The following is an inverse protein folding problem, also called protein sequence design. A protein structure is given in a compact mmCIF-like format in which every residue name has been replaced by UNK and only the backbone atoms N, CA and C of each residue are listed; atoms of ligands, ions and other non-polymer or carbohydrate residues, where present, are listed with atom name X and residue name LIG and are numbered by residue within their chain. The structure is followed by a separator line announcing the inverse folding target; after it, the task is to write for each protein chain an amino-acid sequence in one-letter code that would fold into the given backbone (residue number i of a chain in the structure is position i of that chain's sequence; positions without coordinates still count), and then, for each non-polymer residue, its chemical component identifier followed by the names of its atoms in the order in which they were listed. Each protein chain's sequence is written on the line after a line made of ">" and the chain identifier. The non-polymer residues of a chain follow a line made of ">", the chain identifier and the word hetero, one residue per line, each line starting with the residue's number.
data_IF_627679604958
#
_entry.id   IF_627679604958
#
_cell.length_a   1.000
_cell.length_b   1.000
_cell.length_c   1.000
_cell.angle_alpha   90.00
_cell.angle_beta   90.00
_cell.angle_gamma   90.00
#
_symmetry.space_group_name_H-M   'P 1'
#
loop_
_entity.id
_entity.type
_entity.pdbx_description
1 polymer ?
#
# COMPACT_ATOMS: atom_id res chain seq x y z
N UNK A 1 -9.93 -5.06 27.97
CA UNK A 1 -8.68 -4.82 28.66
C UNK A 1 -8.35 -5.99 28.50
N UNK A 2 -7.35 -6.97 27.25
CA UNK A 2 -6.60 -7.91 27.37
C UNK A 2 -4.90 -7.59 27.15
N UNK A 3 -4.51 -7.72 27.81
CA UNK A 3 -2.87 -7.56 28.28
C UNK A 3 -2.28 -8.64 27.54
N UNK A 4 -1.41 -9.01 26.41
CA UNK A 4 -0.58 -10.32 25.94
C UNK A 4 0.82 -9.62 26.52
N UNK A 5 1.44 -10.21 27.63
CA UNK A 5 2.91 -10.55 27.43
C UNK A 5 3.51 -11.20 26.74
N UNK A 6 4.34 -10.76 25.41
CA UNK A 6 5.48 -11.88 25.05
C UNK A 6 6.96 -11.14 25.54
N UNK A 7 7.43 -12.45 25.85
CA UNK A 7 9.30 -12.48 26.31
C UNK A 7 9.79 -12.55 24.96
N UNK A 8 11.15 -11.63 24.61
CA UNK A 8 10.93 -11.64 23.18
C UNK A 8 12.69 -13.03 23.51
N UNK A 9 12.79 -14.12 23.19
CA UNK A 9 13.96 -15.04 23.03
C UNK A 9 14.46 -14.67 21.57
N UNK A 10 15.62 -13.55 21.56
CA UNK A 10 16.25 -13.65 19.91
C UNK A 10 16.76 -12.52 20.04
N UNK A 11 18.01 -12.53 19.82
CA UNK A 11 19.06 -11.27 19.37
C UNK A 11 18.80 -11.49 18.13
N UNK A 12 18.45 -9.97 17.85
CA UNK A 12 18.48 -9.30 16.53
C UNK A 12 19.79 -7.70 17.17
N UNK A 13 20.94 -7.95 16.12
CA UNK A 13 21.44 -6.75 16.15
C UNK A 13 21.27 -5.86 14.87
N UNK A 14 20.52 -4.74 15.71
CA UNK A 14 20.03 -3.78 14.84
C UNK A 14 20.97 -2.58 14.36
N UNK A 15 21.49 -2.40 13.10
CA UNK A 15 22.45 -1.57 13.28
C UNK A 15 21.70 -0.47 12.56
N UNK A 16 22.09 0.59 13.30
CA UNK A 16 21.54 2.35 13.03
C UNK A 16 22.40 2.46 12.22
N UNK A 17 22.84 2.79 11.12
CA UNK A 17 23.61 4.00 10.29
C UNK A 17 22.51 5.27 10.39
N UNK A 18 23.17 6.48 10.96
CA UNK A 18 23.36 7.63 10.58
C UNK A 18 24.00 8.63 11.32
N UNK A 19 25.28 8.95 10.92
CA UNK A 19 25.96 10.04 11.54
C UNK A 19 26.21 11.22 9.94
N UNK A 20 25.23 12.46 10.17
CA UNK A 20 26.08 13.32 9.06
C UNK A 20 26.72 14.01 9.68
N UNK A 21 27.79 13.87 8.89
CA UNK A 21 28.92 15.89 9.19
C UNK A 21 29.46 15.97 7.93
N UNK A 22 28.68 17.24 7.48
CA UNK A 22 29.25 18.02 6.97
C UNK A 22 30.97 18.73 7.52
N UNK A 23 31.73 18.52 6.53
CA UNK A 23 32.49 20.06 6.10
C UNK A 23 33.46 19.56 5.21
N UNK A 24 33.81 20.36 4.32
CA UNK A 24 35.30 20.56 3.59
C UNK A 24 35.42 20.01 1.84
N UNK A 25 35.15 20.36 0.75
CA UNK A 25 35.96 20.60 -0.39
C UNK A 25 37.32 20.16 -0.45
N UNK A 26 37.96 19.26 -0.25
CA UNK A 26 39.45 18.90 -0.86
C UNK A 26 39.25 17.83 -1.99
N UNK A 27 40.56 17.89 -2.91
CA UNK A 27 40.35 17.89 -3.99
C UNK A 27 40.49 15.90 -4.71
N UNK A 28 40.31 15.53 -5.64
CA UNK A 28 40.72 14.29 -6.05
C UNK A 28 42.03 14.41 -6.20
N UNK A 29 42.58 13.35 -5.29
CA UNK A 29 44.27 12.86 -5.61
C UNK A 29 44.16 11.35 -4.44
N UNK A 30 44.70 10.62 -4.45
CA UNK A 30 45.13 9.43 -3.61
C UNK A 30 44.13 8.52 -2.90
N UNK A 31 44.03 7.08 -3.58
CA UNK A 31 43.42 6.14 -2.61
C UNK A 31 44.20 6.38 -1.22
N UNK A 32 43.29 5.89 -0.68
CA UNK A 32 43.50 5.72 0.68
C UNK A 32 44.14 4.27 1.28
N UNK A 33 45.27 4.51 1.73
CA UNK A 33 46.22 3.24 1.76
C UNK A 33 46.04 2.44 2.89
N UNK A 34 45.69 0.90 2.96
CA UNK A 34 44.98 0.26 4.06
C UNK A 34 45.37 0.32 5.59
N UNK A 35 47.00 0.92 5.75
CA UNK A 35 47.08 1.26 6.90
C UNK A 35 45.73 2.51 7.92
N UNK A 36 45.49 3.24 7.29
CA UNK A 36 44.32 4.39 7.43
C UNK A 36 43.13 3.78 7.97
N UNK A 37 42.95 2.80 6.88
CA UNK A 37 41.45 2.03 7.45
C UNK A 37 41.45 1.63 8.90
N UNK A 38 42.48 1.07 9.40
CA UNK A 38 42.89 0.40 10.59
C UNK A 38 43.30 0.97 11.86
N UNK A 39 43.46 2.43 11.62
CA UNK A 39 43.42 3.41 12.81
C UNK A 39 42.29 3.77 12.55
N UNK A 40 41.39 4.52 11.51
CA UNK A 40 39.99 4.69 12.04
C UNK A 40 39.04 3.47 13.00
N UNK A 41 39.15 2.15 12.38
CA UNK A 41 38.72 1.00 13.13
C UNK A 41 38.94 0.82 14.79
N UNK A 42 39.97 1.24 14.68
CA UNK A 42 40.81 1.64 16.26
C UNK A 42 39.95 2.57 17.09
N UNK A 43 39.80 4.06 16.52
CA UNK A 43 39.39 4.46 17.21
C UNK A 43 37.47 4.49 17.44
N UNK A 44 37.08 3.95 16.53
CA UNK A 44 35.26 3.79 16.59
C UNK A 44 35.70 2.45 18.01
N UNK A 45 36.38 1.14 18.23
CA UNK A 45 36.14 0.46 18.88
C UNK A 45 35.86 1.05 20.12
N UNK A 46 37.27 2.01 20.29
CA UNK A 46 37.53 2.85 21.60
C UNK A 46 36.41 3.82 22.34
N UNK A 47 35.24 4.43 21.10
CA UNK A 47 33.91 4.78 21.21
C UNK A 47 32.99 3.60 22.04
N UNK A 48 33.45 2.49 21.99
CA UNK A 48 32.05 1.52 21.39
C UNK A 48 32.19 1.18 23.19
N UNK A 49 33.31 0.98 24.01
CA UNK A 49 33.31 0.41 25.61
C UNK A 49 33.64 1.39 26.66
N UNK A 50 33.40 2.77 26.30
CA UNK A 50 33.42 3.68 27.24
C UNK A 50 31.59 4.14 27.27
N UNK A 51 30.77 3.81 26.47
CA UNK A 51 29.50 3.89 26.47
C UNK A 51 28.80 2.86 27.27
N UNK A 52 28.64 2.73 28.95
CA UNK A 52 27.83 1.29 29.38
C UNK A 52 26.85 1.56 29.24
N UNK A 53 26.22 0.14 29.27
CA UNK A 53 25.03 -0.34 28.93
C UNK A 53 23.78 0.36 29.80
N UNK A 54 23.45 1.61 29.32
CA UNK A 54 22.07 2.25 30.30
C UNK A 54 20.75 1.40 29.10
N UNK A 55 20.06 0.95 30.16
CA UNK A 55 18.78 0.39 29.83
C UNK A 55 17.66 1.19 29.56
N UNK A 56 17.13 1.66 28.43
CA UNK A 56 16.49 2.02 28.74
C UNK A 56 15.11 1.58 28.70
N UNK A 57 14.48 1.70 29.58
CA UNK A 57 13.02 1.49 29.25
C UNK A 57 12.05 2.40 29.33
N UNK A 58 11.89 2.54 27.93
CA UNK A 58 11.01 3.40 27.51
C UNK A 58 9.98 3.17 26.86
N UNK A 59 8.82 2.97 27.12
CA UNK A 59 7.63 2.73 26.51
C UNK A 59 7.41 3.37 25.29
N UNK A 60 7.51 1.97 23.85
CA UNK A 60 7.78 2.27 22.58
C UNK A 60 6.38 2.59 22.15
N UNK A 61 6.35 3.89 22.03
CA UNK A 61 4.68 4.64 20.60
C UNK A 61 5.42 3.92 19.23
N UNK A 62 4.29 2.77 19.49
CA UNK A 62 4.09 2.41 18.01
C UNK A 62 3.42 3.63 17.45
N UNK A 63 3.98 4.38 16.29
CA UNK A 63 3.40 5.19 15.36
C UNK A 63 3.36 4.49 14.57
N UNK A 64 1.36 4.41 14.14
CA UNK A 64 0.92 3.97 13.76
C UNK A 64 0.79 4.11 12.25
N UNK A 65 1.48 4.08 11.69
CA UNK A 65 1.70 4.41 10.18
C UNK A 65 0.26 4.21 9.68
N UNK A 66 -0.17 5.40 9.11
CA UNK A 66 -1.22 5.15 7.97
C UNK A 66 -0.93 4.47 6.97
N UNK A 67 -1.97 3.43 6.55
CA UNK A 67 -1.81 2.14 5.05
C UNK A 67 -1.51 3.60 4.37
N UNK A 68 -0.84 2.99 3.06
CA UNK A 68 -0.33 3.96 2.19
C UNK A 68 -1.39 3.88 1.07
N UNK A 69 -1.56 5.25 0.61
CA UNK A 69 -2.69 5.29 -0.56
C UNK A 69 -2.83 3.87 -1.06
N UNK A 70 -1.37 3.43 -1.74
CA UNK A 70 -1.22 2.58 -3.06
C UNK A 70 -1.48 1.12 -2.00
N UNK A 71 -1.53 1.19 -0.65
CA UNK A 71 -1.76 -0.26 -0.32
C UNK A 71 -3.49 -0.32 -0.51
N UNK A 72 -4.12 0.76 0.15
CA UNK A 72 -5.37 0.79 -0.14
C UNK A 72 -6.20 1.04 -1.38
N UNK A 73 -5.53 0.84 -2.32
CA UNK A 73 -6.10 0.49 -4.17
C UNK A 73 -5.65 -0.84 -4.42
N UNK A 74 -6.76 -0.69 -5.71
CA UNK A 74 -6.33 -2.33 -6.60
C UNK A 74 -5.88 -1.37 -7.85
N UNK A 75 -4.94 -2.19 -8.83
CA UNK A 75 -4.37 -1.52 -9.96
C UNK A 75 -5.77 -2.18 -11.52
N UNK A 76 -6.18 -1.33 -11.67
CA UNK A 76 -7.48 -1.76 -13.22
C UNK A 76 -6.55 -1.68 -14.12
N UNK A 77 -6.25 -3.05 -14.73
CA UNK A 77 -5.55 -3.07 -15.93
C UNK A 77 -6.12 -3.31 -17.11
N UNK A 78 -6.13 -2.36 -18.39
CA UNK A 78 -6.32 -2.35 -19.72
C UNK A 78 -5.43 -2.19 -20.79
N UNK A 79 -6.13 -3.05 -22.00
CA UNK A 79 -5.12 -2.70 -22.99
C UNK A 79 -4.34 -1.17 -23.36
N UNK A 80 -4.90 -0.14 -22.50
CA UNK A 80 -4.51 1.36 -22.85
C UNK A 80 -3.67 1.98 -21.83
N UNK A 81 -3.59 1.06 -21.00
CA UNK A 81 -2.97 1.30 -19.76
C UNK A 81 -3.49 1.16 -18.51
N UNK A 82 -3.21 1.86 -17.38
CA UNK A 82 -3.83 0.81 -15.90
C UNK A 82 -4.49 2.19 -15.04
N UNK A 83 -5.26 2.63 -14.04
CA UNK A 83 -5.96 3.63 -13.01
C UNK A 83 -5.84 2.46 -12.05
N UNK A 84 -5.47 3.77 -10.79
CA UNK A 84 -5.94 2.84 -9.63
C UNK A 84 -7.65 3.31 -8.93
N UNK A 85 -7.79 2.13 -8.58
CA UNK A 85 -9.06 2.24 -7.74
C UNK A 85 -9.00 1.81 -6.41
N UNK A 86 -10.08 2.20 -5.43
CA UNK A 86 -9.98 2.12 -3.80
C UNK A 86 -10.58 0.43 -4.24
N UNK A 87 -9.64 -0.04 -2.78
CA UNK A 87 -9.79 -1.73 -2.71
C UNK A 87 -11.54 -1.92 -2.14
N UNK A 88 -12.42 -3.09 -3.08
CA UNK A 88 -13.36 -3.63 -2.87
C UNK A 88 -14.52 -2.19 -3.68
N UNK A 89 -13.99 -1.61 -4.25
CA UNK A 89 -14.62 -0.76 -5.49
C UNK A 89 -15.06 -1.54 -6.39
N UNK A 90 -13.79 -3.02 -7.22
CA UNK A 90 -14.40 -3.89 -7.91
C UNK A 90 -15.66 -4.74 -7.37
N UNK A 91 -16.41 -4.94 -8.15
CA UNK A 91 -17.14 -6.22 -7.74
C UNK A 91 -17.69 -7.32 -8.63
N UNK A 92 -17.14 -7.39 -9.58
CA UNK A 92 -17.12 -8.24 -10.55
C UNK A 92 -16.02 -8.16 -11.57
N UNK A 93 -15.16 -9.05 -12.14
CA UNK A 93 -13.75 -8.83 -12.75
C UNK A 93 -14.31 -9.64 -14.29
N UNK A 94 -14.29 -8.78 -15.52
CA UNK A 94 -14.39 -9.30 -16.51
C UNK A 94 -12.85 -9.56 -17.35
N UNK A 95 -13.08 -10.05 -18.31
CA UNK A 95 -11.62 -9.83 -19.35
C UNK A 95 -11.15 -9.07 -19.89
N UNK A 96 -11.62 -8.26 -20.10
CA UNK A 96 -11.31 -6.70 -20.61
C UNK A 96 -10.85 -5.71 -19.58
N UNK A 97 -10.34 -5.93 -18.80
CA UNK A 97 -10.11 -5.00 -17.91
C UNK A 97 -9.77 -5.99 -16.48
N UNK A 98 -8.35 -6.14 -15.91
CA UNK A 98 -8.50 -7.10 -14.93
C UNK A 98 -7.87 -6.42 -14.03
N UNK A 99 -8.25 -6.96 -12.90
CA UNK A 99 -7.71 -6.93 -11.43
C UNK A 99 -6.09 -6.69 -10.65
N UNK A 100 -5.23 -6.29 -10.92
CA UNK A 100 -3.91 -6.33 -10.43
C UNK A 100 -3.55 -5.87 -8.73
N UNK A 101 -2.39 -6.72 -8.30
CA UNK A 101 -2.53 -6.19 -7.11
C UNK A 101 -1.02 -5.28 -7.05
N UNK A 102 -0.13 -5.16 -7.98
CA UNK A 102 1.04 -4.51 -8.80
C UNK A 102 0.55 -4.04 -9.53
N UNK A 103 1.28 -2.71 -9.97
CA UNK A 103 1.35 -1.85 -11.23
C UNK A 103 1.96 -2.79 -12.24
N UNK A 104 1.54 -2.29 -13.52
CA UNK A 104 1.59 -3.51 -14.78
C UNK A 104 2.88 -2.86 -15.19
N UNK A 105 4.54 -3.32 -14.97
CA UNK A 105 5.47 -2.93 -16.00
C UNK A 105 5.00 -1.92 -17.50
N UNK A 106 5.55 -1.19 -17.43
CA UNK A 106 5.54 -0.28 -18.68
C UNK A 106 4.42 -0.06 -19.52
N UNK A 107 2.93 -0.34 -18.44
CA UNK A 107 1.96 0.40 -18.89
C UNK A 107 2.04 1.94 -18.78
N UNK A 108 1.13 2.83 -19.48
CA UNK A 108 0.97 4.43 -19.01
C UNK A 108 -0.50 4.62 -17.46
N UNK A 109 -0.34 5.22 -16.60
CA UNK A 109 -0.75 5.44 -15.52
C UNK A 109 -2.14 6.20 -16.49
N UNK A 110 -3.28 6.35 -16.30
CA UNK A 110 -4.42 7.00 -16.60
C UNK A 110 -4.87 7.47 -15.44
N UNK A 111 -5.20 8.82 -15.42
CA UNK A 111 -6.96 8.72 -14.54
C UNK A 111 -8.00 8.60 -14.88
N UNK A 112 -9.01 8.65 -14.17
CA UNK A 112 -10.25 7.64 -14.00
C UNK A 112 -11.18 7.90 -15.15
N UNK A 113 -11.26 9.36 -15.40
CA UNK A 113 -12.23 9.74 -16.47
C UNK A 113 -11.50 8.99 -17.98
N UNK A 114 -10.14 9.15 -18.28
CA UNK A 114 -9.56 8.46 -19.75
C UNK A 114 -9.79 6.98 -19.35
N UNK A 115 -8.72 6.88 -18.15
CA UNK A 115 -9.35 5.30 -18.24
C UNK A 115 -10.55 4.46 -18.52
N UNK A 116 -11.95 4.78 -18.38
CA UNK A 116 -13.21 5.08 -18.23
C UNK A 116 -13.56 4.96 -19.76
N UNK A 117 -13.28 6.27 -19.70
CA UNK A 117 -13.67 5.90 -21.71
C UNK A 117 -12.88 5.41 -22.69
N UNK A 118 -11.75 4.95 -22.51
CA UNK A 118 -10.71 4.06 -23.17
C UNK A 118 -11.42 2.70 -23.00
N UNK A 119 -12.26 2.59 -22.29
CA UNK A 119 -12.82 0.73 -21.97
C UNK A 119 -13.88 1.01 -21.15
N UNK A 120 -14.84 1.34 -21.91
CA UNK A 120 -16.69 1.75 -21.77
C UNK A 120 -17.06 0.86 -22.49
N UNK A 121 -16.59 -0.34 -23.73
CA UNK A 121 -16.94 -1.51 -24.14
C UNK A 121 -16.34 -2.48 -22.93
N UNK A 122 -15.84 -2.50 -21.92
CA UNK A 122 -15.64 -3.28 -21.14
C UNK A 122 -15.43 -3.35 -19.50
N UNK A 123 -16.03 -2.15 -19.61
CA UNK A 123 -16.48 -1.43 -18.14
C UNK A 123 -17.70 -1.08 -17.89
N UNK A 124 -18.45 -1.30 -16.35
CA UNK A 124 -19.94 -1.30 -16.07
C UNK A 124 -19.74 -0.41 -15.08
N UNK A 125 -20.69 0.79 -14.55
CA UNK A 125 -20.64 1.48 -13.16
C UNK A 125 -22.17 0.86 -12.84
N UNK A 126 -21.89 0.74 -11.55
CA UNK A 126 -23.03 0.56 -10.78
C UNK A 126 -22.97 1.02 -9.32
N UNK A 127 -24.28 2.24 -10.15
CA UNK A 127 -24.42 3.73 -8.89
C UNK A 127 -24.81 2.89 -7.31
N UNK A 128 -24.31 3.86 -6.46
CA UNK A 128 -24.58 3.62 -5.95
C UNK A 128 -24.72 4.81 -4.95
N UNK A 129 -25.83 5.02 -3.93
CA UNK A 129 -26.46 6.59 -3.38
C UNK A 129 -25.98 6.50 -2.37
N UNK A 130 -25.52 8.06 -1.65
CA UNK A 130 -24.99 8.27 -0.45
C UNK A 130 -25.32 7.83 0.83
N UNK A 131 -26.50 7.26 0.82
CA UNK A 131 -26.92 7.05 2.03
C UNK A 131 -27.12 5.30 2.06
N UNK A 132 -26.48 4.72 0.80
CA UNK A 132 -25.89 3.36 0.78
C UNK A 132 -25.02 3.23 1.11
N UNK A 133 -23.96 4.16 0.72
CA UNK A 133 -22.40 4.56 0.75
C UNK A 133 -22.22 4.40 2.19
N UNK A 134 -23.02 5.43 2.93
CA UNK A 134 -22.26 5.63 4.35
C UNK A 134 -23.27 4.85 5.44
N UNK A 135 -24.05 3.64 4.38
CA UNK A 135 -24.36 2.68 5.14
C UNK A 135 -25.76 2.85 5.99
N UNK A 136 -26.30 4.15 5.85
CA UNK A 136 -27.69 4.46 6.38
C UNK A 136 -28.65 3.53 5.36
N UNK A 137 -28.99 3.41 4.63
CA UNK A 137 -29.68 2.18 3.40
C UNK A 137 -29.04 1.31 3.73
N UNK A 138 -30.12 -0.10 3.50
CA UNK A 138 -29.74 -1.70 2.98
C UNK A 138 -28.78 -1.82 1.62
N UNK A 139 -27.88 -2.58 1.49
CA UNK A 139 -28.15 -2.62 0.10
C UNK A 139 -28.36 -3.95 -0.16
N UNK A 140 -29.18 -4.29 0.10
CA UNK A 140 -30.41 -5.32 -0.21
C UNK A 140 -30.59 -5.23 -1.98
N UNK A 141 -31.38 -4.40 -2.28
CA UNK A 141 -31.33 -3.53 -4.28
C UNK A 141 -30.03 -3.87 -4.76
N UNK A 142 -28.90 -3.45 -4.04
CA UNK A 142 -27.95 -3.59 -5.08
C UNK A 142 -27.36 -5.02 -5.11
N UNK A 143 -27.79 -6.26 -4.43
CA UNK A 143 -26.93 -7.42 -4.29
C UNK A 143 -27.42 -8.11 -5.63
N UNK A 144 -28.81 -7.72 -5.82
CA UNK A 144 -29.31 -8.79 -7.31
C UNK A 144 -28.47 -8.03 -8.55
N UNK A 145 -27.88 -6.86 -8.61
CA UNK A 145 -27.33 -6.66 -9.53
C UNK A 145 -26.04 -6.51 -9.72
N UNK A 146 -25.63 -7.10 -8.35
CA UNK A 146 -24.03 -7.66 -8.46
C UNK A 146 -24.10 -8.79 -8.98
N UNK A 147 -24.95 -9.89 -8.36
CA UNK A 147 -24.97 -10.63 -8.30
C UNK A 147 -25.26 -11.11 -10.53
N UNK A 148 -25.91 -9.99 -10.78
CA UNK A 148 -26.22 -10.81 -12.51
C UNK A 148 -24.92 -9.48 -12.96
N UNK A 149 -23.79 -8.85 -12.30
CA UNK A 149 -23.06 -8.12 -12.82
C UNK A 149 -21.77 -9.26 -12.91
N UNK A 150 -21.64 -10.19 -12.12
CA UNK A 150 -20.54 -11.41 -12.07
C UNK A 150 -21.05 -12.01 -13.06
N UNK A 151 -22.29 -12.35 -13.76
CA UNK A 151 -22.57 -13.15 -15.35
C UNK A 151 -22.56 -12.30 -16.04
N UNK A 152 -22.12 -11.31 -15.80
CA UNK A 152 -22.01 -10.08 -17.63
C UNK A 152 -20.88 -10.13 -18.28
N UNK A 153 -19.92 -10.62 -17.71
CA UNK A 153 -18.75 -10.83 -18.51
C UNK A 153 -17.56 -9.75 -18.69
N UNK A 154 -18.45 -7.92 -17.91
CA UNK A 154 -18.16 -6.87 -17.92
C UNK A 154 -17.07 -6.95 -16.35
N UNK A 155 -16.13 -6.56 -16.44
CA UNK A 155 -15.52 -5.81 -15.00
C UNK A 155 -16.45 -4.55 -14.60
N UNK A 156 -17.32 -5.00 -13.64
CA UNK A 156 -18.10 -4.06 -12.39
C UNK A 156 -17.72 -3.11 -11.27
N UNK A 157 -17.62 -1.71 -11.15
CA UNK A 157 -16.94 -1.13 -10.61
C UNK A 157 -18.55 -0.60 -9.61
N UNK A 158 -18.22 -0.15 -7.94
CA UNK A 158 -19.24 0.63 -7.47
C UNK A 158 -18.70 2.17 -7.77
N UNK A 159 -19.95 2.79 -7.87
CA UNK A 159 -19.49 4.04 -8.37
C UNK A 159 -20.38 5.34 -7.50
N UNK A 160 -20.02 5.96 -7.03
CA UNK A 160 -20.59 7.63 -6.64
C UNK A 160 -20.11 8.70 -7.41
N UNK A 161 -21.16 9.54 -7.75
CA UNK A 161 -21.16 10.60 -9.31
C UNK A 161 -20.22 10.08 -10.11
N UNK A 162 -20.32 8.82 -10.59
CA UNK A 162 -19.26 8.24 -11.46
C UNK A 162 -17.77 7.62 -10.98
N UNK A 163 -17.17 8.27 -9.88
CA UNK A 163 -16.02 8.10 -9.13
C UNK A 163 -16.28 6.44 -8.66
N UNK A 164 -15.17 5.78 -8.69
CA UNK A 164 -15.14 4.49 -7.82
C UNK A 164 -15.01 4.90 -6.53
N UNK A 165 -15.60 4.13 -6.19
CA UNK A 165 -16.32 4.17 -4.39
C UNK A 165 -16.24 2.84 -4.12
N UNK A 166 -15.26 2.51 -2.98
CA UNK A 166 -15.40 1.06 -1.82
C UNK A 166 -16.77 0.96 -1.03
N UNK A 167 -17.40 -0.36 -1.07
CA UNK A 167 -18.33 -0.31 0.06
C UNK A 167 -17.94 -1.92 0.84
N UNK A 168 -17.10 -1.29 2.28
CA UNK A 168 -17.08 -2.57 2.89
C UNK A 168 -17.87 -3.90 3.50
N UNK A 169 -19.07 -3.37 3.55
CA UNK A 169 -20.14 -4.51 3.63
C UNK A 169 -20.06 -5.22 2.77
N UNK A 170 -20.20 -4.72 0.84
CA UNK A 170 -20.29 -5.66 -0.28
C UNK A 170 -19.23 -6.80 0.09
N UNK A 171 -17.62 -5.73 0.33
CA UNK A 171 -16.49 -7.01 0.37
C UNK A 171 -16.81 -8.00 1.18
N UNK A 172 -17.18 -7.81 2.84
CA UNK A 172 -17.54 -9.10 3.47
C UNK A 172 -18.46 -10.21 2.79
N UNK A 173 -19.29 -9.80 2.23
CA UNK A 173 -20.56 -10.37 1.48
C UNK A 173 -19.77 -11.20 0.29
N UNK A 174 -18.80 -11.15 -0.27
CA UNK A 174 -18.55 -11.43 -1.49
C UNK A 174 -17.42 -12.28 -0.87
N UNK A 175 -16.56 -12.19 0.20
CA UNK A 175 -15.56 -13.02 0.74
C UNK A 175 -16.17 -13.87 1.76
N UNK A 176 -17.80 -13.79 2.01
CA UNK A 176 -18.36 -15.08 2.54
C UNK A 176 -18.99 -15.94 1.91
N UNK A 177 -19.26 -15.63 0.68
CA UNK A 177 -19.80 -16.47 -0.48
C UNK A 177 -18.39 -17.48 -0.96
N UNK A 178 -17.42 -17.44 -0.51
CA UNK A 178 -16.41 -18.48 -1.00
C UNK A 178 -16.04 -19.18 -0.24
#
# INVERSE_FOLDING_TARGET
>A
MNTVTLIPQGKFLAFSFLASASLMSAEITKAATGAEIEAQRRQLQSVYEDSGAAQVEGEVKIDVKKPSLLASSEFLVGPHGFTLVPKGAVIATGRAVAVESVAPKGAKLLNWSDFLQRHRGGLRLLPVTDNQWTGKESLDPLLTRIEAAEKSGYTTLTSLNGEPVSLPKIQKLLESKE
#
